data_IF_373945133546
#
_entry.id   IF_373945133546
#
_cell.length_a   1.000
_cell.length_b   1.000
_cell.length_c   1.000
_cell.angle_alpha   90.00
_cell.angle_beta   90.00
_cell.angle_gamma   90.00
#
_symmetry.space_group_name_H-M   'P 1'
#
loop_
_entity.id
_entity.type
_entity.pdbx_description
1 polymer ?
#
# COMPACT_ATOMS: atom_id res chain seq x y z
N UNK A 1 -11.52 10.45 30.22
CA UNK A 1 -11.53 9.14 30.01
C UNK A 1 -12.48 9.51 28.32
N UNK A 2 -11.92 8.90 27.21
CA UNK A 2 -12.29 9.26 25.92
C UNK A 2 -12.77 7.65 25.28
N UNK A 3 -14.68 8.13 25.78
CA UNK A 3 -14.90 6.46 25.27
C UNK A 3 -14.89 6.25 23.75
N UNK A 4 -14.39 5.86 22.56
CA UNK A 4 -14.31 5.67 21.72
C UNK A 4 -15.78 5.31 21.08
N UNK A 5 -15.84 6.20 19.79
CA UNK A 5 -17.72 6.04 19.49
C UNK A 5 -17.86 4.24 19.13
N UNK A 6 -19.15 4.03 18.87
CA UNK A 6 -19.26 2.33 18.27
C UNK A 6 -19.48 2.16 17.17
N UNK A 7 -18.76 1.29 16.75
CA UNK A 7 -18.56 0.74 15.09
C UNK A 7 -19.34 0.81 14.19
N UNK A 8 -20.79 1.35 14.55
CA UNK A 8 -22.07 1.00 13.82
C UNK A 8 -22.85 2.56 14.00
N UNK A 9 -21.88 3.65 13.58
CA UNK A 9 -22.08 4.88 13.58
C UNK A 9 -21.11 5.46 12.09
N UNK A 10 -20.62 4.27 11.18
CA UNK A 10 -20.19 4.65 10.27
C UNK A 10 -21.23 5.02 9.29
N UNK A 11 -21.26 5.78 8.44
CA UNK A 11 -22.57 6.72 8.01
C UNK A 11 -21.61 6.10 6.41
N UNK A 12 -22.75 5.22 5.81
CA UNK A 12 -21.98 4.42 4.61
C UNK A 12 -22.43 5.98 3.39
N UNK A 13 -22.63 6.52 3.59
CA UNK A 13 -22.66 7.86 3.08
C UNK A 13 -21.63 8.78 2.53
N UNK A 14 -20.38 9.14 3.10
CA UNK A 14 -19.49 9.62 3.12
C UNK A 14 -18.44 8.65 2.97
N UNK A 15 -17.90 8.20 1.88
CA UNK A 15 -16.55 7.62 1.21
C UNK A 15 -16.10 8.54 0.78
N UNK A 16 -14.54 8.72 0.99
CA UNK A 16 -13.96 9.96 0.49
C UNK A 16 -13.82 9.59 -1.03
N UNK A 17 -14.57 10.78 -1.27
CA UNK A 17 -14.68 10.64 -3.39
C UNK A 17 -13.25 10.62 -3.33
N UNK A 18 -12.79 9.84 -4.68
CA UNK A 18 -11.13 9.97 -4.74
C UNK A 18 -10.85 11.35 -5.24
N UNK A 19 -9.70 11.73 -5.28
CA UNK A 19 -9.27 13.22 -5.09
C UNK A 19 -8.80 12.50 -6.59
N UNK A 20 -9.44 12.49 -7.45
CA UNK A 20 -9.19 11.70 -9.03
C UNK A 20 -7.94 12.26 -10.04
N UNK A 21 -7.15 12.68 -8.81
CA UNK A 21 -5.73 13.63 -9.59
C UNK A 21 -4.20 13.07 -8.90
N UNK A 22 -3.96 12.21 -9.28
CA UNK A 22 -2.74 10.99 -9.24
C UNK A 22 -1.83 10.64 -7.67
N UNK A 23 -3.01 9.73 -7.17
CA UNK A 23 -2.48 8.93 -6.65
C UNK A 23 -1.88 7.50 -7.36
N UNK A 24 -1.04 7.48 -7.30
CA UNK A 24 0.35 6.04 -7.31
C UNK A 24 -0.28 4.90 -7.21
N UNK A 25 -0.15 3.66 -8.10
CA UNK A 25 -0.24 2.33 -7.44
C UNK A 25 0.94 1.90 -6.66
N UNK A 26 0.77 1.43 -5.90
CA UNK A 26 2.03 0.59 -5.25
C UNK A 26 1.71 -1.00 -5.21
N UNK A 27 3.00 -1.32 -5.65
CA UNK A 27 2.66 -3.00 -5.55
C UNK A 27 4.43 -3.83 -4.75
N UNK A 28 4.70 -4.21 -4.86
CA UNK A 28 5.88 -5.56 -4.43
C UNK A 28 6.13 -6.29 -5.19
N UNK A 29 7.26 -6.20 -5.75
CA UNK A 29 8.30 -7.31 -6.54
C UNK A 29 8.64 -7.99 -5.80
N UNK A 30 8.87 -9.35 -5.78
CA UNK A 30 9.34 -10.47 -5.82
C UNK A 30 10.43 -11.15 -6.72
N UNK A 31 11.08 -10.94 -6.59
CA UNK A 31 12.25 -11.94 -7.34
C UNK A 31 12.92 -12.83 -6.77
N UNK A 32 12.61 -13.67 -6.00
CA UNK A 32 12.62 -14.76 -5.36
C UNK A 32 13.40 -14.62 -3.72
N UNK A 33 13.83 -15.87 -3.06
CA UNK A 33 14.82 -15.75 -2.24
C UNK A 33 15.30 -14.52 -1.82
N UNK A 34 15.16 -13.79 -0.47
CA UNK A 34 15.90 -12.43 -0.13
C UNK A 34 15.76 -11.17 -0.79
N UNK A 35 14.75 -10.98 -1.83
CA UNK A 35 14.81 -9.81 -2.96
C UNK A 35 13.36 -9.33 -3.27
N UNK A 36 12.72 -8.63 -2.02
CA UNK A 36 11.58 -7.99 -2.13
C UNK A 36 11.37 -6.58 -2.83
N UNK A 37 10.78 -5.92 -3.10
CA UNK A 37 11.30 -4.47 -3.34
C UNK A 37 9.19 -3.26 -3.83
N UNK A 38 8.90 -2.89 -2.60
CA UNK A 38 8.17 -1.90 -3.19
C UNK A 38 8.37 -0.99 -4.15
N UNK A 39 7.63 -0.70 -4.78
CA UNK A 39 7.26 0.16 -5.91
C UNK A 39 5.81 0.99 -6.12
N UNK A 40 5.66 2.41 -6.54
CA UNK A 40 4.93 2.98 -6.48
C UNK A 40 5.06 3.78 -8.10
N UNK A 41 3.49 3.80 -8.90
CA UNK A 41 3.72 4.58 -9.96
C UNK A 41 3.62 6.39 -9.96
N UNK A 42 3.99 6.66 -8.60
CA UNK A 42 4.07 7.52 -8.16
C UNK A 42 5.55 8.39 -8.44
N UNK A 43 6.31 7.14 -8.71
CA UNK A 43 7.86 7.09 -8.89
C UNK A 43 9.07 6.75 -7.59
N UNK A 44 8.10 6.29 -6.31
CA UNK A 44 8.68 6.09 -5.27
C UNK A 44 9.14 4.80 -5.43
N UNK A 45 10.24 4.33 -5.26
CA UNK A 45 11.02 3.18 -4.93
C UNK A 45 11.10 3.11 -3.84
N UNK A 46 11.05 1.54 -2.79
CA UNK A 46 11.66 1.48 -1.85
C UNK A 46 12.45 0.87 -0.97
N UNK A 47 13.02 0.45 -0.66
CA UNK A 47 14.66 -0.17 0.63
C UNK A 47 14.18 -1.90 -0.42
N UNK A 48 15.20 -2.14 -0.72
CA UNK A 48 15.06 -3.60 -1.24
C UNK A 48 15.11 -4.25 -0.04
N UNK A 49 14.47 -5.37 0.44
CA UNK A 49 14.14 -6.29 1.40
C UNK A 49 14.32 -7.80 1.56
N UNK A 50 15.24 -8.55 2.36
CA UNK A 50 15.07 -9.93 2.46
C UNK A 50 13.91 -10.60 2.46
N UNK A 51 12.56 -10.48 3.51
CA UNK A 51 11.82 -10.37 3.71
C UNK A 51 10.56 -9.83 3.27
N UNK A 52 9.63 -10.84 2.31
CA UNK A 52 8.79 -10.41 1.68
C UNK A 52 7.47 -9.28 2.20
N UNK A 53 7.70 -10.05 3.72
CA UNK A 53 7.18 -8.91 4.45
C UNK A 53 6.93 -7.60 4.95
N UNK A 54 8.42 -7.27 4.64
CA UNK A 54 9.15 -6.02 5.24
C UNK A 54 8.81 -4.84 3.66
N UNK A 55 9.27 -5.72 2.58
CA UNK A 55 8.33 -4.60 1.72
C UNK A 55 7.04 -4.28 1.69
N UNK A 56 6.20 -5.38 1.54
CA UNK A 56 4.83 -5.39 1.99
C UNK A 56 4.71 -3.87 2.85
N UNK A 57 5.06 -4.27 4.17
CA UNK A 57 4.98 -2.80 5.32
C UNK A 57 5.55 -1.64 4.83
N UNK A 58 6.59 -1.32 3.72
CA UNK A 58 6.89 -0.26 3.26
C UNK A 58 5.73 0.04 2.02
N UNK A 59 4.98 -0.64 1.24
CA UNK A 59 4.49 -0.43 0.38
C UNK A 59 2.82 0.21 1.09
N UNK A 60 2.75 -0.32 2.44
CA UNK A 60 1.68 0.28 3.21
C UNK A 60 1.51 1.17 3.58
N UNK A 61 2.52 1.53 4.40
CA UNK A 61 3.32 3.25 4.45
C UNK A 61 3.71 4.09 3.63
N UNK A 62 3.65 3.89 2.47
CA UNK A 62 3.89 4.62 1.26
C UNK A 62 2.17 5.07 1.12
N UNK A 63 1.88 4.17 1.09
CA UNK A 63 -0.01 4.37 0.68
C UNK A 63 -0.77 5.04 1.59
N UNK A 64 -0.66 4.48 3.00
CA UNK A 64 -1.08 5.74 3.71
C UNK A 64 -0.71 7.03 3.77
N UNK A 65 1.00 7.07 3.50
CA UNK A 65 1.48 8.71 3.56
C UNK A 65 0.78 9.54 2.61
N UNK A 66 0.81 8.67 1.17
CA UNK A 66 1.05 9.51 0.13
C UNK A 66 -0.21 9.26 -0.38
N UNK A 67 -1.25 8.50 -0.18
CA UNK A 67 -2.55 8.55 -0.16
C UNK A 67 -2.55 7.63 -1.62
N UNK A 68 -1.53 6.85 -2.01
CA UNK A 68 -1.41 5.79 -3.20
C UNK A 68 -2.46 4.80 -2.76
N UNK A 69 -3.05 4.34 -3.79
CA UNK A 69 -3.27 2.71 -3.98
C UNK A 69 -2.80 1.77 -3.64
N UNK A 70 -3.04 0.82 -3.22
CA UNK A 70 -2.55 -0.74 -3.02
C UNK A 70 -2.99 -1.52 -4.08
N UNK A 71 -1.98 -2.10 -4.81
CA UNK A 71 -2.47 -3.38 -6.04
C UNK A 71 -3.10 -4.39 -5.47
N UNK A 72 -4.14 -4.83 -6.32
CA UNK A 72 -4.58 -6.00 -5.99
C UNK A 72 -3.89 -6.87 -7.14
N UNK A 73 -3.22 -8.10 -7.09
CA UNK A 73 -2.48 -8.54 -5.62
C UNK A 73 -1.34 -7.65 -5.23
N UNK A 74 -1.34 -7.23 -4.37
CA UNK A 74 -0.28 -6.44 -3.70
C UNK A 74 0.95 -6.90 -3.56
N UNK A 75 1.24 -8.22 -4.11
CA UNK A 75 2.59 -8.89 -4.40
C UNK A 75 2.40 -9.68 -5.87
N UNK A 76 3.51 -9.03 -6.64
CA UNK A 76 4.21 -9.40 -7.56
C UNK A 76 5.07 -10.54 -8.35
N UNK A 77 4.87 -11.33 -8.58
CA UNK A 77 6.09 -12.75 -8.52
C UNK A 77 6.95 -12.20 -9.66
N UNK A 78 7.95 -11.79 -9.89
CA UNK A 78 9.05 -11.71 -10.94
C UNK A 78 9.42 -13.07 -11.48
N UNK A 79 8.87 -13.08 -12.68
CA UNK A 79 9.32 -14.75 -13.08
C UNK A 79 10.40 -14.36 -14.47
N UNK A 80 11.89 -14.89 -13.29
CA UNK A 80 12.61 -14.32 -15.09
C UNK A 80 12.59 -15.42 -15.89
#
# INVERSE_FOLDING_TARGET
MSVAAPIDAIDVGDFPRPDVLSQGVVAVRNYGFGHSTAACSCGWTGRRRYLKAAAQQDAWVHSMHEKCAIAVPLVIPVFA
#
